data_IF_000070920097
#
_entry.id   IF_000070920097
#
_cell.length_a   1.000
_cell.length_b   1.000
_cell.length_c   1.000
_cell.angle_alpha   90.00
_cell.angle_beta   90.00
_cell.angle_gamma   90.00
#
_symmetry.space_group_name_H-M   'P 1'
#
loop_
_entity.id
_entity.type
_entity.pdbx_description
1 polymer ?
#
# COMPACT_ATOMS: atom_id res chain seq x y z
N UNK A 1 -10.93 -5.14 25.02
CA UNK A 1 -9.39 -5.75 24.33
C UNK A 1 -9.49 -4.77 23.12
N UNK A 2 -8.04 -4.12 23.17
CA UNK A 2 -7.67 -3.01 21.88
C UNK A 2 -7.58 -4.57 20.89
N UNK A 3 -8.07 -4.37 19.86
CA UNK A 3 -7.69 -5.31 18.37
C UNK A 3 -6.56 -4.92 17.97
N UNK A 4 -5.31 -5.84 18.33
CA UNK A 4 -4.04 -5.50 17.79
C UNK A 4 -4.32 -5.74 16.11
N UNK A 5 -4.36 -4.07 15.78
CA UNK A 5 -4.48 -3.64 14.56
C UNK A 5 -3.00 -3.83 13.71
N UNK A 6 -1.88 -4.57 14.13
CA UNK A 6 -0.39 -4.31 13.75
C UNK A 6 -0.37 -4.82 12.49
N UNK A 7 -1.31 -6.43 12.17
CA UNK A 7 -1.15 -6.60 11.13
C UNK A 7 -2.13 -5.98 10.07
N UNK A 8 -3.39 -4.98 9.83
CA UNK A 8 -3.56 -4.64 9.12
C UNK A 8 -2.40 -2.95 8.93
N UNK A 9 -1.56 -2.76 10.02
CA UNK A 9 -0.56 -1.06 9.81
C UNK A 9 0.36 -2.29 9.13
N UNK A 10 1.15 -3.16 9.31
CA UNK A 10 2.08 -3.81 8.42
C UNK A 10 1.75 -4.00 7.05
N UNK A 11 0.67 -4.04 6.73
CA UNK A 11 0.12 -4.37 5.31
C UNK A 11 0.15 -2.95 4.82
N UNK A 12 -0.34 -2.09 4.82
CA UNK A 12 -0.30 -0.52 4.75
C UNK A 12 1.00 -0.26 4.40
N UNK A 13 1.62 -0.46 5.29
CA UNK A 13 3.25 0.05 5.56
C UNK A 13 3.76 -0.40 4.14
N UNK A 14 3.47 -1.98 4.48
CA UNK A 14 4.66 -2.72 3.11
C UNK A 14 4.04 -2.20 1.59
N UNK A 15 2.53 -1.75 1.56
CA UNK A 15 1.93 -1.48 0.22
C UNK A 15 2.53 0.42 -0.11
N UNK A 16 2.66 0.70 1.22
CA UNK A 16 3.18 2.22 0.87
C UNK A 16 4.83 2.39 0.47
N UNK A 17 5.62 1.18 1.16
CA UNK A 17 7.07 1.16 0.69
C UNK A 17 7.26 1.12 -0.59
N UNK A 18 6.42 -0.41 -1.16
CA UNK A 18 6.35 -0.67 -2.44
C UNK A 18 6.28 0.53 -3.39
N UNK A 19 5.35 1.27 -3.20
CA UNK A 19 4.94 2.55 -4.33
C UNK A 19 5.90 2.92 -3.65
N UNK A 20 6.18 3.51 -2.59
CA UNK A 20 7.58 4.55 -2.93
C UNK A 20 8.87 4.39 -3.44
N UNK A 21 9.01 2.84 -3.39
CA UNK A 21 10.85 1.87 -4.16
C UNK A 21 10.23 1.82 -5.43
N UNK A 22 9.21 1.89 -6.24
CA UNK A 22 8.78 1.63 -7.39
C UNK A 22 8.21 2.35 -7.72
N UNK A 23 7.84 4.11 -7.78
CA UNK A 23 7.73 5.27 -7.80
C UNK A 23 8.09 5.74 -9.71
N UNK A 24 8.99 4.70 -10.13
CA UNK A 24 9.47 5.01 -11.63
C UNK A 24 8.47 4.47 -12.51
N UNK A 25 8.00 3.49 -11.88
CA UNK A 25 6.89 2.57 -12.66
C UNK A 25 5.13 3.26 -12.77
N UNK A 26 5.02 3.28 -13.82
CA UNK A 26 3.41 3.08 -14.10
C UNK A 26 2.41 2.76 -13.11
N UNK A 27 1.38 3.75 -12.18
CA UNK A 27 1.07 2.97 -10.87
C UNK A 27 -0.13 1.76 -11.36
N UNK A 28 -0.66 1.73 -12.28
CA UNK A 28 -1.07 0.67 -12.81
C UNK A 28 -0.80 -0.82 -12.79
N UNK A 29 0.86 -0.94 -13.19
CA UNK A 29 1.65 -2.20 -13.17
C UNK A 29 1.91 -2.42 -11.27
N UNK A 30 2.26 -0.88 -10.78
CA UNK A 30 2.62 -1.02 -9.36
C UNK A 30 1.50 -1.66 -8.51
N UNK A 31 0.24 -1.07 -9.10
CA UNK A 31 -1.42 -1.85 -8.29
C UNK A 31 -1.04 -3.66 -8.67
N UNK A 32 -1.25 -3.57 -9.84
CA UNK A 32 -1.13 -4.96 -10.36
C UNK A 32 -0.29 -6.14 -9.64
N UNK A 33 1.33 -5.73 -9.31
CA UNK A 33 2.25 -6.48 -8.82
C UNK A 33 1.79 -6.54 -6.96
N UNK A 34 1.34 -5.72 -6.57
CA UNK A 34 0.58 -5.73 -5.21
C UNK A 34 -0.73 -6.36 -4.99
N UNK A 35 -1.70 -6.30 -6.38
CA UNK A 35 -2.95 -7.26 -5.73
C UNK A 35 -2.37 -8.71 -5.90
N UNK A 36 -1.54 -8.98 -6.72
CA UNK A 36 -0.58 -10.65 -6.96
C UNK A 36 -0.34 -10.76 -5.72
N UNK A 37 0.54 -10.35 -5.26
CA UNK A 37 1.51 -10.48 -3.99
C UNK A 37 0.82 -10.50 -2.94
N UNK A 38 0.09 -9.94 -2.52
CA UNK A 38 -0.88 -9.68 -1.07
C UNK A 38 -2.18 -10.60 -1.52
N UNK A 39 -2.39 -11.04 -2.35
CA UNK A 39 -3.87 -11.58 -2.61
C UNK A 39 -4.84 -10.55 -2.55
N UNK A 40 -4.70 -9.83 -2.51
CA UNK A 40 -5.76 -8.35 -2.44
C UNK A 40 -6.54 -7.98 -3.88
N UNK A 41 -7.78 -7.17 -4.09
CA UNK A 41 -8.22 -7.03 -5.40
C UNK A 41 -7.63 -5.41 -5.77
N UNK A 42 -7.63 -5.08 -6.84
CA UNK A 42 -6.71 -4.04 -7.03
C UNK A 42 -7.68 -2.96 -6.34
N UNK A 43 -9.05 -2.85 -6.41
CA UNK A 43 -9.66 -2.20 -5.40
C UNK A 43 -9.20 -1.93 -3.74
N UNK A 44 -8.89 -2.83 -3.55
CA UNK A 44 -8.65 -2.71 -1.68
C UNK A 44 -7.15 -2.08 -1.69
N UNK A 45 -6.11 -2.39 -2.79
CA UNK A 45 -5.36 -1.38 -3.30
C UNK A 45 -5.54 0.04 -2.80
N UNK A 46 -5.75 0.15 -3.98
CA UNK A 46 -6.20 1.54 -4.13
C UNK A 46 -6.91 2.61 -2.95
N UNK A 47 -8.06 1.55 -2.28
CA UNK A 47 -8.59 1.86 -0.80
C UNK A 47 -7.38 2.05 -0.05
N UNK A 48 -5.94 1.01 0.11
CA UNK A 48 -4.74 1.25 1.17
C UNK A 48 -4.15 2.26 0.68
N UNK A 49 -3.64 2.97 -0.35
CA UNK A 49 -3.41 4.23 -0.93
C UNK A 49 -3.67 5.28 -0.81
N UNK A 50 -5.54 5.36 -0.40
CA UNK A 50 -6.41 6.34 -0.84
C UNK A 50 -6.57 6.64 1.15
N UNK A 51 -6.81 5.80 1.35
CA UNK A 51 -6.76 6.24 3.21
C UNK A 51 -5.69 6.23 3.69
N UNK A 52 -4.37 6.38 3.59
CA UNK A 52 -2.72 6.67 3.84
C UNK A 52 -2.40 7.73 2.91
N UNK A 53 -3.12 8.66 2.75
CA UNK A 53 -1.81 9.34 1.75
C UNK A 53 -0.29 9.32 1.98
N UNK A 54 0.42 9.25 0.69
CA UNK A 54 1.73 8.96 1.27
C UNK A 54 2.28 9.80 1.65
N UNK A 55 2.54 10.15 2.95
CA UNK A 55 3.11 11.58 3.55
C UNK A 55 5.01 11.45 3.02
N UNK A 56 4.82 11.84 2.11
CA UNK A 56 6.31 12.53 1.48
C UNK A 56 6.60 13.78 2.56
N UNK A 57 7.40 13.18 4.02
CA UNK A 57 7.68 13.46 4.86
C UNK A 57 9.17 14.69 4.15
N UNK A 58 8.68 16.04 3.27
CA UNK A 58 9.90 16.78 3.13
C UNK A 58 10.45 16.88 4.05
N UNK A 59 12.00 16.14 4.27
CA UNK A 59 13.29 17.11 5.27
C UNK A 59 13.46 18.10 4.46
#
# INVERSE_FOLDING_TARGET
>A
MKRKNGLLEKRRRYVQNYVLENQDKQMKLIVAELSERLFLSERTIYNILNQSPILVEVA
#
